data_IF_088683846464
#
_entry.id   IF_088683846464
#
_cell.length_a   1.000
_cell.length_b   1.000
_cell.length_c   1.000
_cell.angle_alpha   90.00
_cell.angle_beta   90.00
_cell.angle_gamma   90.00
#
_symmetry.space_group_name_H-M   'P 1'
#
loop_
_entity.id
_entity.type
_entity.pdbx_description
1 polymer ?
#
# COMPACT_ATOMS: atom_id res chain seq x y z
N UNK A 1 -12.69 19.51 11.74
CA UNK A 1 -13.52 19.43 10.43
C UNK A 1 -13.61 18.35 10.95
N UNK A 2 -14.27 17.41 11.17
CA UNK A 2 -14.52 15.73 11.66
C UNK A 2 -14.97 15.43 9.63
N UNK A 3 -13.55 14.70 9.08
CA UNK A 3 -13.99 14.37 7.90
C UNK A 3 -15.13 13.13 8.21
N UNK A 4 -16.56 12.86 7.98
CA UNK A 4 -17.31 12.11 7.54
C UNK A 4 -17.05 11.12 6.33
N UNK A 5 -16.30 9.91 6.79
CA UNK A 5 -15.80 9.54 5.17
C UNK A 5 -17.49 9.39 4.27
N UNK A 6 -16.85 10.07 2.71
CA UNK A 6 -18.01 10.51 1.79
C UNK A 6 -18.72 8.84 1.08
N UNK A 7 -17.77 8.38 0.79
CA UNK A 7 -18.55 6.54 0.31
C UNK A 7 -19.39 6.19 1.13
N UNK A 8 -20.41 5.68 0.10
CA UNK A 8 -21.51 5.22 0.86
C UNK A 8 -21.12 3.77 1.33
N UNK A 9 -20.39 3.14 0.67
CA UNK A 9 -20.25 1.63 1.16
C UNK A 9 -18.35 1.71 0.91
N UNK A 10 -17.53 1.45 1.25
CA UNK A 10 -15.99 1.01 0.98
C UNK A 10 -15.70 -0.15 1.17
N UNK A 11 -14.93 -1.27 0.28
CA UNK A 11 -14.66 -2.31 -0.02
C UNK A 11 -13.31 -3.06 0.27
N UNK A 12 -12.79 -3.84 0.04
CA UNK A 12 -11.48 -4.19 0.29
C UNK A 12 -11.06 -4.67 -1.27
N UNK A 13 -10.15 -4.47 -1.73
CA UNK A 13 -9.37 -4.74 -2.53
C UNK A 13 -7.86 -5.12 -2.52
N UNK A 14 -7.53 -6.22 -3.85
CA UNK A 14 -6.14 -6.58 -3.68
C UNK A 14 -5.31 -6.67 -4.83
N UNK A 15 -4.27 -5.68 -5.55
CA UNK A 15 -3.82 -5.75 -6.17
C UNK A 15 -2.47 -6.84 -6.15
N UNK A 16 -2.43 -8.12 -6.62
CA UNK A 16 -1.41 -9.41 -6.54
C UNK A 16 -0.78 -9.46 -7.66
N UNK A 17 -0.64 -10.44 -7.96
CA UNK A 17 0.44 -11.57 -8.98
C UNK A 17 1.81 -10.80 -9.25
N UNK A 18 2.21 -11.34 -10.37
CA UNK A 18 3.93 -11.01 -10.81
C UNK A 18 3.94 -9.93 -11.57
N UNK A 19 3.54 -9.42 -12.67
CA UNK A 19 3.15 -8.68 -13.32
C UNK A 19 3.36 -7.26 -12.25
N UNK A 20 3.86 -6.33 -13.43
CA UNK A 20 3.63 -5.26 -13.35
C UNK A 20 2.87 -4.30 -13.67
N UNK A 21 2.42 -3.64 -12.50
CA UNK A 21 1.36 -2.88 -12.42
C UNK A 21 0.05 -2.44 -10.74
N UNK A 22 0.91 -3.56 -9.87
CA UNK A 22 -0.08 -3.34 -8.74
C UNK A 22 -0.46 -1.80 -7.88
N UNK A 23 1.06 -1.40 -7.91
CA UNK A 23 1.39 0.22 -7.07
C UNK A 23 0.98 1.38 -7.89
N UNK A 24 0.84 1.10 -9.46
CA UNK A 24 0.72 2.18 -10.21
C UNK A 24 -0.97 2.12 -10.78
N UNK A 25 -1.27 0.98 -10.13
CA UNK A 25 -2.97 0.79 -10.19
C UNK A 25 -3.68 1.62 -9.41
N UNK A 26 -2.61 1.00 -7.89
CA UNK A 26 -3.29 2.10 -6.59
C UNK A 26 -3.26 3.32 -6.70
N UNK A 27 -2.12 3.95 -7.13
CA UNK A 27 -1.73 5.18 -7.62
C UNK A 27 -3.04 6.05 -8.25
N UNK A 28 -2.96 5.39 -9.85
CA UNK A 28 -4.32 5.00 -10.57
C UNK A 28 -5.62 5.79 -9.65
N UNK A 29 -5.64 4.79 -8.91
CA UNK A 29 -7.41 4.79 -8.07
C UNK A 29 -7.24 6.59 -7.50
N UNK A 30 -5.73 6.26 -6.77
CA UNK A 30 -5.69 7.67 -5.67
C UNK A 30 -6.17 8.85 -6.36
N UNK A 31 -5.63 8.79 -7.97
CA UNK A 31 -5.31 10.38 -8.27
C UNK A 31 -6.95 10.70 -8.84
N UNK A 32 -7.61 9.32 -9.27
CA UNK A 32 -9.10 8.97 -9.36
C UNK A 32 -9.50 9.88 -8.48
N UNK A 33 -9.72 9.55 -6.94
CA UNK A 33 -10.77 9.80 -5.84
C UNK A 33 -9.89 11.47 -5.61
N UNK A 34 -8.92 11.57 -5.67
CA UNK A 34 -8.31 13.01 -5.49
C UNK A 34 -8.98 14.15 -6.24
N UNK A 35 -8.98 13.80 -7.37
CA UNK A 35 -9.67 14.44 -8.60
C UNK A 35 -11.42 14.59 -8.27
N UNK A 36 -11.94 13.76 -7.55
CA UNK A 36 -13.46 14.05 -7.38
C UNK A 36 -13.34 14.74 -5.48
N UNK A 37 -12.17 15.26 -5.16
CA UNK A 37 -11.97 15.42 -3.87
C UNK A 37 -12.54 14.39 -2.69
N UNK A 38 -11.52 13.14 -3.00
CA UNK A 38 -11.75 12.69 -1.78
C UNK A 38 -10.45 12.31 -1.33
N UNK A 39 -10.30 12.26 0.43
CA UNK A 39 -9.23 12.03 0.90
C UNK A 39 -8.29 10.60 0.94
N UNK A 40 -7.32 10.38 0.49
CA UNK A 40 -6.62 8.95 0.10
C UNK A 40 -5.78 9.33 0.69
N UNK A 41 -5.04 8.21 1.49
CA UNK A 41 -3.74 8.00 2.05
C UNK A 41 -3.63 6.37 1.65
N UNK A 42 -2.21 6.60 1.42
CA UNK A 42 -1.37 5.92 0.59
C UNK A 42 -0.01 5.49 2.24
N UNK A 43 -0.20 4.49 2.88
CA UNK A 43 1.12 3.83 3.17
C UNK A 43 1.76 2.90 2.34
N UNK A 44 3.34 3.63 2.12
CA UNK A 44 4.32 2.17 1.57
C UNK A 44 5.25 1.98 2.51
N UNK A 45 4.84 0.71 2.44
CA UNK A 45 5.98 -0.61 3.09
C UNK A 45 6.93 -0.48 2.39
N UNK A 46 8.42 -1.29 2.71
CA UNK A 46 9.51 -1.70 2.21
C UNK A 46 10.05 -0.82 1.20
N UNK A 47 10.13 0.68 1.07
CA UNK A 47 9.90 1.77 0.02
C UNK A 47 10.91 3.10 0.69
N UNK A 48 12.11 2.90 0.59
CA UNK A 48 12.97 4.19 1.02
C UNK A 48 13.50 4.99 -0.31
N UNK A 49 13.69 5.08 -0.85
CA UNK A 49 14.08 5.86 -2.09
C UNK A 49 13.38 6.69 -3.04
N UNK A 50 13.56 7.63 -3.07
CA UNK A 50 12.18 8.83 -3.75
C UNK A 50 12.06 8.16 -5.14
N UNK A 51 10.38 8.33 -5.31
CA UNK A 51 9.60 8.35 -6.31
C UNK A 51 9.06 9.45 -6.93
N UNK A 52 8.65 8.83 -8.41
CA UNK A 52 7.37 9.99 -9.04
C UNK A 52 6.57 9.79 -7.71
N UNK A 53 5.57 9.19 -7.59
CA UNK A 53 4.13 9.37 -6.65
C UNK A 53 4.73 9.95 -5.16
N UNK A 54 5.47 10.07 -4.50
CA UNK A 54 5.89 11.15 -3.80
C UNK A 54 5.87 12.58 -4.52
N UNK A 55 6.58 12.78 -5.11
CA UNK A 55 6.52 14.26 -5.78
C UNK A 55 5.52 14.47 -6.59
N UNK A 56 3.96 13.59 -7.21
CA UNK A 56 3.04 13.88 -7.33
C UNK A 56 1.95 13.79 -6.50
N UNK A 57 2.34 13.48 -5.11
CA UNK A 57 1.26 13.28 -3.89
C UNK A 57 1.27 14.97 -3.80
N UNK A 58 2.41 15.63 -3.52
CA UNK A 58 2.30 16.98 -3.25
C UNK A 58 1.60 18.13 -3.79
N UNK A 59 1.66 17.46 -5.37
CA UNK A 59 0.91 18.46 -6.18
C UNK A 59 -0.83 17.91 -5.99
N UNK A 60 -0.90 16.92 -5.32
CA UNK A 60 -2.35 16.34 -5.23
C UNK A 60 -3.20 16.88 -3.72
N UNK A 61 -2.22 17.22 -2.88
CA UNK A 61 -2.02 17.99 -1.62
C UNK A 61 -3.34 18.69 -1.77
N UNK A 62 -4.52 19.14 -0.91
CA UNK A 62 -4.28 18.07 0.33
C UNK A 62 -4.75 16.16 0.69
N UNK A 63 -5.49 16.28 -1.11
CA UNK A 63 -6.58 15.13 -1.41
C UNK A 63 -5.99 13.43 -1.09
N UNK A 64 -4.34 13.80 -1.99
CA UNK A 64 -3.41 12.53 -2.15
C UNK A 64 -2.41 12.67 -0.85
N UNK A 65 -2.17 12.00 -0.16
CA UNK A 65 -0.95 11.94 0.93
C UNK A 65 -0.25 10.46 1.19
N UNK A 66 0.98 10.36 0.96
CA UNK A 66 1.76 9.43 1.27
C UNK A 66 2.65 9.41 2.46
N UNK A 67 2.63 8.41 3.16
CA UNK A 67 3.42 8.57 4.25
C UNK A 67 4.25 7.11 4.28
N UNK A 68 5.66 7.24 4.92
CA UNK A 68 6.81 6.57 5.03
C UNK A 68 7.48 6.63 6.33
N UNK A 69 7.42 5.47 6.76
CA UNK A 69 7.82 5.10 8.51
C UNK A 69 9.45 4.56 8.71
N UNK A 70 9.86 4.19 7.39
CA UNK A 70 11.15 3.34 7.34
C UNK A 70 12.06 4.11 6.50
N UNK A 71 12.99 3.92 7.73
CA UNK A 71 14.82 4.59 6.88
C UNK A 71 14.54 3.92 5.28
N UNK A 72 15.74 4.55 4.70
CA UNK A 72 16.42 4.05 3.84
C UNK A 72 17.23 2.96 4.08
N UNK A 73 16.93 1.63 3.37
CA UNK A 73 17.47 0.38 3.67
C UNK A 73 17.85 -0.23 1.98
N UNK A 74 18.78 -0.76 2.26
CA UNK A 74 19.20 -2.31 1.23
C UNK A 74 18.03 -2.86 1.30
N UNK A 75 17.67 -4.03 0.33
CA UNK A 75 16.08 -5.50 0.29
C UNK A 75 16.08 -6.28 1.57
N UNK A 76 15.10 -6.22 1.80
CA UNK A 76 15.33 -7.29 3.26
C UNK A 76 16.20 -8.01 3.51
N UNK A 77 16.72 -9.46 2.30
CA UNK A 77 17.56 -9.93 2.39
C UNK A 77 19.23 -9.73 2.65
N UNK A 78 19.25 -8.25 2.41
CA UNK A 78 20.71 -7.99 2.61
C UNK A 78 20.94 -6.93 3.70
N UNK A 79 19.93 -7.57 4.48
CA UNK A 79 20.00 -7.01 5.98
C UNK A 79 20.40 -7.71 7.13
N UNK A 80 21.27 -7.43 8.16
CA UNK A 80 21.81 -8.00 9.23
C UNK A 80 20.61 -8.40 10.18
N UNK A 81 20.89 -8.87 11.02
CA UNK A 81 19.70 -9.12 12.50
C UNK A 81 19.07 -7.80 12.84
N UNK A 82 19.98 -6.66 13.38
CA UNK A 82 19.86 -5.58 14.08
C UNK A 82 18.95 -4.72 13.32
N UNK A 83 19.27 -4.77 12.07
CA UNK A 83 18.18 -4.07 10.88
C UNK A 83 17.19 -4.69 10.55
N UNK A 84 16.71 -5.95 10.91
CA UNK A 84 15.74 -6.61 10.25
C UNK A 84 15.15 -5.89 11.62
N UNK A 85 15.38 -5.89 13.00
CA UNK A 85 14.89 -5.92 13.78
C UNK A 85 14.26 -4.20 14.19
N UNK A 86 15.06 -3.19 13.30
CA UNK A 86 14.46 -2.24 13.42
C UNK A 86 13.82 -1.82 12.11
N UNK A 87 13.96 -2.46 11.38
CA UNK A 87 12.69 -2.31 10.43
C UNK A 87 11.34 -3.43 10.43
N UNK A 88 11.33 -4.36 11.39
CA UNK A 88 9.88 -4.84 12.35
C UNK A 88 9.48 -3.23 12.53
N UNK A 89 10.31 -2.58 13.99
CA UNK A 89 9.39 -1.80 14.67
C UNK A 89 9.05 -0.46 13.63
N UNK A 90 9.78 -0.34 12.35
CA UNK A 90 9.22 0.48 11.79
C UNK A 90 8.22 0.43 10.81
N UNK A 91 8.20 -0.58 10.26
CA UNK A 91 6.73 -1.62 9.82
C UNK A 91 5.58 -1.52 10.64
N UNK A 92 5.82 -1.61 12.02
CA UNK A 92 5.37 -1.45 13.39
C UNK A 92 4.32 -0.30 13.30
N UNK A 93 5.28 0.47 12.83
CA UNK A 93 4.68 2.16 13.33
C UNK A 93 3.63 2.07 12.05
N UNK A 94 4.12 1.89 10.35
CA UNK A 94 3.19 2.23 9.73
C UNK A 94 1.74 1.31 9.51
N UNK A 95 1.83 0.20 10.08
CA UNK A 95 0.51 -0.91 10.53
C UNK A 95 -0.16 0.35 11.56
N UNK A 96 0.65 0.79 12.95
CA UNK A 96 -0.01 1.29 13.89
C UNK A 96 -1.04 2.40 13.52
N UNK A 97 -0.23 3.49 12.28
CA UNK A 97 -0.29 4.65 11.45
C UNK A 97 -2.27 4.10 11.01
N UNK A 98 -1.96 2.97 9.99
CA UNK A 98 -3.21 2.57 8.63
C UNK A 98 -4.17 2.36 10.22
N UNK A 99 -4.18 1.88 11.42
CA UNK A 99 -4.87 1.41 12.38
C UNK A 99 -6.06 2.71 13.38
N UNK A 100 -5.13 3.43 13.21
CA UNK A 100 -5.18 4.98 13.78
C UNK A 100 -6.27 5.40 12.79
N UNK A 101 -5.73 5.83 11.56
CA UNK A 101 -6.48 6.42 10.33
C UNK A 101 -7.72 5.83 9.91
N UNK A 102 -7.72 4.31 10.10
CA UNK A 102 -9.15 3.82 9.83
C UNK A 102 -10.21 4.17 11.00
N UNK A 103 -9.40 4.10 12.45
CA UNK A 103 -10.10 4.28 13.35
C UNK A 103 -11.06 5.45 13.55
N UNK A 104 -9.81 7.05 13.31
CA UNK A 104 -10.58 7.76 13.71
C UNK A 104 -11.14 8.36 12.06
N UNK A 105 -11.75 7.48 10.87
CA UNK A 105 -12.15 8.09 9.97
C UNK A 105 -11.09 9.26 8.82
N UNK A 106 -9.84 9.24 9.26
CA UNK A 106 -8.81 10.33 8.76
C UNK A 106 -8.60 10.46 6.83
N UNK A 107 -9.50 9.46 6.38
CA UNK A 107 -9.55 8.98 5.13
C UNK A 107 -10.58 8.04 4.32
N UNK A 108 -11.20 8.81 3.35
CA UNK A 108 -12.04 7.78 2.37
C UNK A 108 -11.46 6.63 1.82
N UNK A 109 -10.07 6.55 1.48
CA UNK A 109 -9.45 5.74 0.69
C UNK A 109 -8.09 4.95 1.42
N UNK A 110 -7.75 4.30 2.00
CA UNK A 110 -6.19 3.50 2.52
C UNK A 110 -5.71 2.48 1.64
N UNK A 111 -4.68 2.98 1.44
CA UNK A 111 -3.79 2.24 0.48
C UNK A 111 -2.94 1.77 1.08
N UNK A 112 -2.42 0.49 1.39
CA UNK A 112 -1.54 -0.07 1.78
C UNK A 112 -0.36 -0.93 1.30
N UNK A 113 0.53 0.05 0.54
CA UNK A 113 1.13 -0.24 -0.95
C UNK A 113 2.16 -1.43 -0.20
N UNK A 114 2.82 -2.64 -0.95
CA UNK A 114 3.73 -3.67 -0.98
C UNK A 114 3.46 -4.33 0.73
N UNK A 115 2.30 -4.19 1.71
CA UNK A 115 2.22 -4.69 2.85
C UNK A 115 2.52 -6.39 2.88
N UNK A 116 1.72 -6.97 1.55
CA UNK A 116 2.04 -8.33 1.53
C UNK A 116 3.78 -8.30 0.69
N UNK A 117 4.24 -7.64 1.13
CA UNK A 117 5.98 -7.85 1.10
C UNK A 117 6.19 -7.64 2.48
N UNK A 118 5.85 -6.79 3.16
CA UNK A 118 5.90 -7.23 4.37
C UNK A 118 5.75 -8.23 5.49
N UNK A 119 4.51 -8.44 5.11
CA UNK A 119 4.02 -10.14 5.94
C UNK A 119 4.61 -10.73 5.31
N UNK A 120 5.50 -10.97 4.15
CA UNK A 120 5.78 -11.90 3.29
C UNK A 120 7.56 -12.18 4.12
N UNK A 121 7.78 -11.18 4.73
CA UNK A 121 8.74 -11.20 5.46
C UNK A 121 8.79 -11.05 7.19
N UNK A 122 7.70 -11.40 7.90
CA UNK A 122 7.38 -11.40 8.60
C UNK A 122 7.40 -9.98 9.67
N UNK A 123 7.04 -9.39 9.02
CA UNK A 123 7.09 -8.09 9.86
C UNK A 123 5.75 -7.44 10.05
N UNK A 124 4.91 -8.00 9.26
CA UNK A 124 3.84 -7.81 9.65
C UNK A 124 2.93 -9.09 9.52
N UNK A 125 1.87 -9.55 10.67
CA UNK A 125 1.55 -10.59 10.60
C UNK A 125 -0.17 -11.15 9.73
N UNK A 126 0.30 -12.25 9.44
CA UNK A 126 -1.46 -12.20 8.58
C UNK A 126 -2.69 -11.69 9.38
N UNK A 127 -2.83 -12.12 10.86
CA UNK A 127 -3.78 -11.71 11.43
C UNK A 127 -3.93 -10.36 11.90
N UNK A 128 -2.78 -9.44 11.85
CA UNK A 128 -3.12 -7.85 11.82
C UNK A 128 -3.42 -7.43 10.44
N UNK A 129 -3.32 -8.09 9.45
CA UNK A 129 -3.80 -7.61 8.11
C UNK A 129 -5.50 -7.95 8.43
N UNK A 130 -5.89 -9.11 8.91
CA UNK A 130 -7.15 -9.28 8.85
C UNK A 130 -7.70 -8.74 9.50
N UNK A 131 -7.26 -8.18 10.75
CA UNK A 131 -7.60 -7.43 12.17
C UNK A 131 -7.94 -5.92 11.41
N UNK A 132 -7.11 -5.03 10.26
CA UNK A 132 -7.89 -4.50 9.76
C UNK A 132 -8.41 -4.27 8.99
N UNK A 133 -9.07 -5.23 7.79
CA UNK A 133 -9.87 -5.60 7.16
C UNK A 133 -11.35 -5.76 8.02
N UNK A 134 -11.01 -6.59 9.43
CA UNK A 134 -12.17 -6.78 9.59
C UNK A 134 -12.89 -5.62 10.88
N UNK A 135 -11.80 -4.77 11.03
CA UNK A 135 -12.33 -3.41 11.48
C UNK A 135 -12.21 -1.91 10.88
N UNK A 136 -11.88 -2.28 9.68
CA UNK A 136 -12.00 -0.91 8.94
C UNK A 136 -13.58 -0.66 9.05
N UNK A 137 -13.89 0.77 9.02
CA UNK A 137 -15.00 1.48 8.50
C UNK A 137 -15.86 1.31 7.26
N UNK A 138 -17.50 0.77 7.70
CA UNK A 138 -17.71 0.80 6.46
C UNK A 138 -18.20 1.42 5.21
N UNK A 139 -17.78 2.85 5.01
CA UNK A 139 -17.20 4.06 4.50
C UNK A 139 -15.97 4.61 3.98
N UNK A 140 -14.67 3.62 4.37
CA UNK A 140 -13.49 3.61 3.84
C UNK A 140 -13.27 2.24 2.85
N UNK A 141 -12.67 2.63 2.01
CA UNK A 141 -11.91 1.92 0.98
C UNK A 141 -10.63 1.30 1.43
N UNK A 142 -10.65 -0.03 1.36
CA UNK A 142 -9.12 -0.40 1.86
C UNK A 142 -8.62 -1.06 0.51
N UNK A 143 -6.88 -0.75 0.25
CA UNK A 143 -6.62 -1.47 -0.94
C UNK A 143 -5.13 -2.13 -0.54
N UNK A 144 -5.04 -3.30 -0.45
CA UNK A 144 -4.25 -3.96 -0.25
C UNK A 144 -3.09 -4.26 -1.68
N UNK A 145 -1.09 -4.06 -1.33
CA UNK A 145 -0.59 -4.30 -2.29
C UNK A 145 0.50 -5.34 -2.36
N UNK A 146 0.39 -6.08 -3.31
CA UNK A 146 2.05 -6.92 -3.50
C UNK A 146 1.88 -8.11 -3.92
N UNK A 147 2.44 -9.02 -3.71
CA UNK A 147 2.68 -10.52 -4.36
C UNK A 147 2.32 -11.36 -3.16
N UNK A 148 1.67 -12.51 -3.69
CA UNK A 148 1.94 -13.95 -2.83
C UNK A 148 0.97 -13.74 -1.65
N UNK A 149 -0.46 -13.20 -2.01
CA UNK A 149 -1.39 -12.66 -0.67
C UNK A 149 -2.12 -14.22 -0.24
N UNK A 150 -1.57 -14.65 1.16
CA UNK A 150 -2.66 -15.95 1.42
C UNK A 150 -4.21 -15.98 1.27
N UNK A 151 -4.72 -17.25 1.41
CA UNK A 151 -5.76 -17.43 0.98
C UNK A 151 -7.18 -16.65 1.59
N UNK A 152 -6.72 -16.56 2.85
CA UNK A 152 -7.95 -15.94 4.33
C UNK A 152 -7.34 -14.36 3.88
N UNK A 153 -6.92 -13.61 3.61
CA UNK A 153 -6.87 -12.71 3.19
C UNK A 153 -7.75 -12.25 1.81
N UNK A 154 -7.51 -13.15 0.24
CA UNK A 154 -8.59 -13.27 -0.62
C UNK A 154 -9.50 -13.62 -0.06
N UNK A 155 -9.79 -14.34 0.49
CA UNK A 155 -11.62 -15.06 1.00
C UNK A 155 -12.46 -13.42 1.44
N UNK A 156 -11.69 -12.59 2.31
CA UNK A 156 -12.17 -11.33 2.94
C UNK A 156 -12.26 -10.52 2.25
N UNK A 157 -11.23 -9.97 0.34
CA UNK A 157 -11.94 -9.02 -0.01
C UNK A 157 -12.82 -9.29 -1.59
N UNK A 158 -13.73 -7.95 -1.57
CA UNK A 158 -14.28 -7.80 -2.42
C UNK A 158 -13.39 -7.85 -3.94
N UNK A 159 -12.58 -7.74 -4.51
CA UNK A 159 -12.20 -7.18 -5.56
C UNK A 159 -10.76 -7.82 -5.48
N UNK A 160 -10.01 -8.78 -5.94
CA UNK A 160 -8.86 -9.44 -6.36
C UNK A 160 -8.79 -9.47 -7.65
N UNK A 161 -7.33 -8.22 -8.05
CA UNK A 161 -6.77 -8.74 -9.04
C UNK A 161 -5.06 -9.26 -9.36
N UNK A 162 -5.21 -9.90 -10.45
CA UNK A 162 -4.00 -10.86 -10.48
C UNK A 162 -3.74 -9.94 -11.76
N UNK A 163 -2.14 -9.31 -11.59
CA UNK A 163 -1.76 -8.72 -12.53
C UNK A 163 -0.64 -10.11 -13.40
N UNK A 164 -0.39 -10.51 -13.86
CA UNK A 164 -0.07 -11.58 -14.07
C UNK A 164 1.01 -11.04 -15.45
N UNK A 165 2.32 -11.49 -15.41
CA UNK A 165 3.46 -11.22 -16.08
C UNK A 165 3.67 -12.18 -17.53
N UNK A 166 2.99 -11.55 -18.54
CA UNK A 166 2.53 -11.90 -19.70
C UNK A 166 4.13 -11.51 -20.46
N UNK A 167 4.69 -10.59 -20.57
CA UNK A 167 5.85 -10.38 -20.77
C UNK A 167 6.39 -8.71 -20.36
N UNK A 168 7.62 -8.79 -19.93
CA UNK A 168 7.94 -7.99 -19.75
C UNK A 168 9.61 -7.46 -20.07
N UNK A 169 10.16 -6.12 -20.08
CA UNK A 169 11.39 -5.79 -21.02
C UNK A 169 12.35 -5.81 -20.08
N UNK A 170 12.14 -6.04 -19.43
CA UNK A 170 13.72 -6.45 -17.87
C UNK A 170 13.82 -8.44 -18.62
N UNK A 171 12.83 -9.10 -19.35
CA UNK A 171 13.86 -10.30 -19.51
C UNK A 171 14.73 -9.88 -20.73
N UNK A 172 14.79 -8.66 -21.54
CA UNK A 172 15.11 -8.28 -22.61
C UNK A 172 16.58 -8.04 -21.94
N UNK A 173 16.71 -7.66 -20.81
CA UNK A 173 17.81 -6.75 -20.50
C UNK A 173 17.63 -5.26 -20.09
N UNK A 174 16.33 -4.70 -20.15
CA UNK A 174 16.13 -3.52 -19.82
C UNK A 174 15.93 -3.22 -18.57
N UNK A 175 17.00 -2.13 -17.93
CA UNK A 175 17.21 -1.82 -16.65
C UNK A 175 16.03 -0.98 -16.46
N UNK A 176 15.76 -0.35 -14.90
CA UNK A 176 14.90 0.62 -14.37
C UNK A 176 15.24 1.88 -14.93
N UNK A 177 13.43 2.15 -15.71
CA UNK A 177 13.84 3.75 -15.99
C UNK A 177 13.22 4.76 -14.96
N UNK A 178 13.84 5.88 -15.05
CA UNK A 178 13.08 7.06 -14.17
C UNK A 178 11.45 6.91 -15.19
N UNK A 179 10.41 7.42 -14.39
CA UNK A 179 9.31 7.98 -14.53
C UNK A 179 8.13 6.69 -15.04
N UNK A 180 9.03 5.48 -15.05
CA UNK A 180 8.38 4.01 -15.55
C UNK A 180 8.61 3.15 -14.67
N UNK A 181 9.89 2.79 -14.30
CA UNK A 181 9.64 1.31 -12.82
C UNK A 181 10.18 2.60 -11.38
N UNK A 182 10.53 3.83 -11.48
CA UNK A 182 10.70 4.65 -10.35
C UNK A 182 10.55 6.22 -10.25
#
# INVERSE_FOLDING_TARGET
MNIMGKLKNGYVQIYTGNGKGKTTAAVGLAVRAAGNGYNVFMVQFLKGSKTGEIESSKKLAPFFNIFRFEKKRGFFWTLNAEEKIELKEEVQKGYEFCKEALKEEKCDILIMDEVMGALNNGLISEEQVLELIDNKPYNIELILTGRNVPKAIIDKANLVTEMKDIKHYFNEGVPSREGIEF
#
